data_IF_727299305410
#
_entry.id   IF_727299305410
#
_cell.length_a   1.000
_cell.length_b   1.000
_cell.length_c   1.000
_cell.angle_alpha   90.00
_cell.angle_beta   90.00
_cell.angle_gamma   90.00
#
_symmetry.space_group_name_H-M   'P 1'
#
loop_
_entity.id
_entity.type
_entity.pdbx_description
1 polymer ?
#
# COMPACT_ATOMS: atom_id res chain seq x y z
N UNK A 1 35.45 2.76 -12.56
CA UNK A 1 35.51 2.82 -10.90
C UNK A 1 34.38 3.01 -10.58
N UNK A 2 33.15 3.76 -10.73
CA UNK A 2 32.06 4.33 -9.77
C UNK A 2 31.03 3.10 -10.36
N UNK A 3 30.74 2.89 -11.10
CA UNK A 3 29.66 1.35 -11.81
C UNK A 3 30.20 0.60 -10.53
N UNK A 4 31.43 0.38 -10.19
CA UNK A 4 32.46 -1.05 -9.40
C UNK A 4 31.31 -0.61 -7.79
N UNK A 5 31.73 0.72 -7.60
CA UNK A 5 31.27 1.11 -6.47
C UNK A 5 29.67 0.94 -6.22
N UNK A 6 29.10 1.04 -7.49
CA UNK A 6 27.49 1.06 -7.26
C UNK A 6 27.29 -0.37 -7.28
N UNK A 7 27.54 -1.28 -8.03
CA UNK A 7 27.24 -2.78 -7.38
C UNK A 7 27.97 -3.57 -6.33
N UNK A 8 28.92 -3.01 -5.79
CA UNK A 8 29.91 -3.41 -4.62
C UNK A 8 28.22 -2.85 -3.49
N UNK A 9 27.95 -1.65 -3.90
CA UNK A 9 26.52 -1.15 -2.54
C UNK A 9 25.27 -1.81 -3.17
N UNK A 10 25.07 -2.43 -4.22
CA UNK A 10 24.27 -2.89 -4.38
C UNK A 10 24.08 -4.59 -3.53
N UNK A 11 25.36 -5.27 -3.64
CA UNK A 11 25.71 -5.81 -3.46
C UNK A 11 25.68 -6.57 -1.60
N UNK A 12 26.23 -5.05 -1.26
CA UNK A 12 25.55 -5.12 0.07
C UNK A 12 24.92 -4.67 0.87
N UNK A 13 23.72 -4.08 -0.10
CA UNK A 13 22.22 -3.96 0.33
C UNK A 13 21.09 -5.31 0.89
N UNK A 14 21.42 -6.21 -0.66
CA UNK A 14 20.97 -7.20 -0.86
C UNK A 14 21.54 -7.99 0.52
N UNK A 15 22.59 -8.59 0.39
CA UNK A 15 22.90 -9.28 1.71
C UNK A 15 22.63 -8.75 3.38
N UNK A 16 22.46 -7.56 3.07
CA UNK A 16 22.23 -6.96 4.36
C UNK A 16 20.37 -7.24 4.80
N UNK A 17 19.87 -6.80 3.33
CA UNK A 17 18.12 -7.21 3.50
C UNK A 17 17.83 -8.83 3.85
N UNK A 18 18.95 -9.81 2.99
CA UNK A 18 18.82 -11.23 3.71
C UNK A 18 19.15 -11.77 4.84
N UNK A 19 19.59 -10.54 5.68
CA UNK A 19 20.22 -11.78 6.74
C UNK A 19 19.07 -10.09 8.33
N UNK A 20 17.98 -9.40 7.65
CA UNK A 20 17.94 -8.12 8.13
C UNK A 20 16.96 -8.74 9.71
N UNK A 21 17.29 -8.23 10.89
CA UNK A 21 16.98 -8.72 12.49
C UNK A 21 17.62 -10.27 12.36
N UNK A 22 18.60 -10.90 11.70
CA UNK A 22 18.92 -11.66 12.27
C UNK A 22 18.26 -12.92 12.14
N UNK A 23 17.31 -12.70 10.84
CA UNK A 23 16.60 -13.84 10.24
C UNK A 23 16.01 -13.61 8.69
N UNK A 24 15.74 -14.54 8.39
CA UNK A 24 15.65 -14.70 6.46
C UNK A 24 14.44 -14.07 6.43
N UNK A 25 14.10 -12.41 5.77
CA UNK A 25 13.29 -12.11 5.90
C UNK A 25 12.88 -11.95 4.56
N UNK A 26 13.85 -11.86 3.66
CA UNK A 26 13.85 -11.50 1.85
C UNK A 26 14.74 -12.72 1.69
N UNK A 27 14.23 -13.37 0.21
CA UNK A 27 14.96 -14.40 -0.35
C UNK A 27 15.36 -14.11 -1.44
N UNK A 28 16.79 -13.84 -1.75
CA UNK A 28 17.49 -13.79 -2.75
C UNK A 28 17.37 -14.30 -3.97
N UNK A 29 17.00 -14.18 -5.19
CA UNK A 29 16.73 -14.67 -6.06
C UNK A 29 17.77 -14.43 -7.38
N UNK A 30 19.23 -14.90 -7.20
CA UNK A 30 19.98 -14.44 -7.78
C UNK A 30 19.53 -14.81 -9.54
N UNK A 31 19.08 -15.55 -9.78
CA UNK A 31 19.42 -16.19 -11.37
C UNK A 31 17.78 -15.71 -12.08
N UNK A 32 16.81 -14.74 -11.27
CA UNK A 32 15.95 -14.29 -11.88
C UNK A 32 16.54 -12.67 -12.80
N UNK A 33 16.27 -12.86 -13.80
CA UNK A 33 17.24 -11.70 -14.81
C UNK A 33 16.67 -10.81 -16.05
N UNK A 34 15.82 -11.74 -16.05
CA UNK A 34 14.53 -11.20 -17.52
C UNK A 34 12.98 -11.50 -17.09
N UNK A 35 12.45 -10.48 -17.66
CA UNK A 35 10.41 -10.46 -17.34
C UNK A 35 10.37 -11.41 -17.62
N UNK A 36 10.50 -12.43 -18.12
CA UNK A 36 9.61 -14.40 -18.48
C UNK A 36 10.46 -14.75 -17.32
N UNK A 37 11.89 -14.77 -16.81
CA UNK A 37 12.10 -15.69 -15.46
C UNK A 37 11.07 -14.90 -13.76
N UNK A 38 10.76 -13.28 -14.12
CA UNK A 38 9.77 -13.22 -13.25
C UNK A 38 8.19 -13.63 -13.33
N UNK A 39 7.81 -14.03 -14.13
CA UNK A 39 6.55 -14.44 -14.83
C UNK A 39 6.47 -16.32 -14.43
N UNK A 40 7.50 -16.36 -14.64
CA UNK A 40 7.85 -18.13 -14.75
C UNK A 40 7.55 -17.99 -12.96
N UNK A 41 8.83 -17.11 -11.93
CA UNK A 41 8.60 -17.51 -10.89
C UNK A 41 6.88 -16.86 -10.15
N UNK A 42 6.61 -16.20 -10.32
CA UNK A 42 5.28 -15.79 -10.04
C UNK A 42 4.28 -16.53 -10.27
N UNK A 43 4.45 -17.14 -11.50
CA UNK A 43 3.62 -18.46 -11.86
C UNK A 43 3.86 -19.72 -10.94
N UNK A 44 4.98 -20.20 -10.27
CA UNK A 44 5.23 -21.33 -9.47
C UNK A 44 4.52 -21.00 -7.91
N UNK A 45 4.79 -19.52 -7.74
CA UNK A 45 4.30 -18.61 -6.36
C UNK A 45 2.51 -18.97 -6.70
N UNK A 46 1.98 -18.33 -7.60
CA UNK A 46 0.51 -18.77 -7.69
C UNK A 46 -0.29 -20.00 -7.62
N UNK A 47 0.65 -21.06 -8.13
CA UNK A 47 0.38 -21.92 -8.53
C UNK A 47 0.47 -22.65 -6.87
N UNK A 48 1.49 -22.69 -5.83
CA UNK A 48 1.38 -23.17 -4.97
C UNK A 48 0.43 -22.80 -4.27
N UNK A 49 0.17 -21.05 -3.51
CA UNK A 49 -0.70 -20.48 -3.09
C UNK A 49 -2.03 -20.73 -3.34
N UNK A 50 -2.41 -21.50 -4.31
CA UNK A 50 -4.14 -21.79 -4.69
C UNK A 50 -3.77 -23.43 -4.66
N UNK A 51 -3.30 -24.28 -4.55
CA UNK A 51 -2.94 -25.65 -4.45
C UNK A 51 -4.49 -26.03 -3.72
N UNK A 52 -5.83 -25.57 -3.08
CA UNK A 52 -6.72 -26.23 -3.06
C UNK A 52 -7.73 -25.59 -3.75
N UNK A 53 -7.92 -24.83 -5.11
CA UNK A 53 -8.47 -24.79 -6.46
C UNK A 53 -7.67 -25.31 -7.76
N UNK A 54 -6.55 -25.78 -7.46
CA UNK A 54 -5.65 -26.30 -8.47
C UNK A 54 -5.46 -27.91 -8.60
N UNK A 55 -5.65 -28.71 -9.45
CA UNK A 55 -5.38 -30.18 -9.80
C UNK A 55 -4.14 -30.50 -10.09
N UNK A 56 -3.88 -29.15 -11.31
CA UNK A 56 -2.90 -29.24 -11.84
C UNK A 56 -1.64 -28.58 -12.21
N UNK A 57 -0.72 -27.91 -12.71
CA UNK A 57 -0.15 -26.37 -12.81
C UNK A 57 -0.71 -26.22 -13.76
N UNK A 58 -0.82 -24.60 -13.76
CA UNK A 58 -1.22 -23.77 -14.72
C UNK A 58 -0.76 -23.94 -16.52
N UNK A 59 -1.86 -24.52 -17.19
CA UNK A 59 -0.95 -24.19 -18.73
C UNK A 59 -0.86 -23.07 -19.38
N UNK A 60 -0.09 -22.91 -20.27
CA UNK A 60 -0.02 -21.70 -20.66
C UNK A 60 -0.74 -20.54 -21.23
N UNK A 61 -2.33 -21.36 -21.71
CA UNK A 61 -3.55 -20.56 -21.87
C UNK A 61 -4.30 -20.26 -20.96
N UNK A 62 -4.00 -20.96 -19.67
CA UNK A 62 -4.64 -20.10 -18.24
C UNK A 62 -3.91 -19.37 -17.59
N UNK A 63 -2.34 -19.17 -17.94
CA UNK A 63 -1.34 -18.36 -16.85
C UNK A 63 -1.44 -17.44 -17.57
N UNK A 64 -1.76 -17.20 -19.63
CA UNK A 64 -2.01 -16.26 -20.12
C UNK A 64 -3.35 -15.64 -19.77
N UNK A 65 -4.27 -15.90 -19.29
CA UNK A 65 -5.64 -14.88 -18.87
C UNK A 65 -4.69 -14.00 -17.40
N UNK A 66 -4.26 -14.70 -16.90
CA UNK A 66 -3.63 -14.09 -15.28
C UNK A 66 -2.88 -12.89 -15.41
N UNK A 67 -1.75 -13.40 -16.83
CA UNK A 67 -0.96 -12.06 -17.68
C UNK A 67 -1.81 -11.13 -18.26
N UNK A 68 -2.84 -11.42 -18.84
CA UNK A 68 -3.56 -10.31 -19.41
C UNK A 68 -4.40 -9.34 -18.32
N UNK A 69 -4.45 -9.75 -17.00
CA UNK A 69 -5.05 -8.82 -15.87
C UNK A 69 -3.97 -8.03 -15.45
N UNK A 70 -2.70 -8.29 -15.32
CA UNK A 70 -1.87 -8.03 -14.81
C UNK A 70 -1.38 -6.52 -15.69
N UNK A 71 -1.09 -7.03 -17.27
CA UNK A 71 -0.81 -6.11 -18.07
C UNK A 71 -1.86 -4.67 -18.76
N UNK A 72 -3.19 -5.15 -18.30
CA UNK A 72 -4.19 -4.05 -18.18
C UNK A 72 -3.72 -2.82 -17.27
N UNK A 73 -3.13 -3.03 -16.14
CA UNK A 73 -3.22 -2.51 -15.57
C UNK A 73 -1.71 -0.98 -15.83
N UNK A 74 -2.88 0.13 -16.77
CA UNK A 74 -2.38 1.21 -16.91
C UNK A 74 -1.42 2.25 -16.48
N UNK A 75 -1.93 2.22 -14.95
CA UNK A 75 -1.27 3.15 -14.33
C UNK A 75 -1.01 2.65 -12.65
N UNK A 76 -0.33 3.32 -11.98
CA UNK A 76 -0.04 2.67 -11.02
C UNK A 76 -1.00 2.95 -9.80
N UNK A 77 -2.15 3.60 -10.18
CA UNK A 77 -3.66 3.50 -9.49
C UNK A 77 -3.86 2.50 -9.87
N UNK A 78 -4.24 2.13 -11.11
CA UNK A 78 -5.29 0.77 -11.74
C UNK A 78 -4.54 -0.60 -10.65
N UNK A 79 -3.17 -0.46 -10.80
CA UNK A 79 -2.01 -1.50 -9.81
C UNK A 79 -2.28 -1.23 -8.85
N UNK A 80 -2.57 -0.08 -7.88
CA UNK A 80 -2.74 -0.21 -6.40
C UNK A 80 -4.43 -0.95 -6.15
N UNK A 81 -5.28 -0.82 -7.26
CA UNK A 81 -6.56 -1.06 -6.97
C UNK A 81 -6.60 -2.57 -6.77
N UNK A 82 -5.72 -3.13 -8.16
CA UNK A 82 -5.41 -4.78 -7.68
C UNK A 82 -4.97 -5.11 -7.28
N UNK A 83 -3.65 -4.68 -6.43
CA UNK A 83 -3.38 -5.15 -5.34
C UNK A 83 -3.98 -4.74 -4.32
N UNK A 84 -5.12 -4.35 -4.05
CA UNK A 84 -5.90 -3.59 -2.73
C UNK A 84 -7.00 -4.54 -2.81
N UNK A 85 -8.00 -5.14 -4.11
CA UNK A 85 -8.79 -6.37 -4.36
C UNK A 85 -10.30 -5.96 -3.48
N UNK A 86 -10.79 -6.65 -3.33
CA UNK A 86 -11.97 -6.84 -2.80
C UNK A 86 -11.93 -7.35 -1.02
N UNK A 87 -12.10 -6.53 -0.19
CA UNK A 87 -12.15 -6.91 1.49
C UNK A 87 -10.81 -7.03 1.24
N UNK A 88 -8.84 -6.50 0.82
CA UNK A 88 -8.30 -6.71 1.27
C UNK A 88 -8.08 -7.74 0.40
N UNK A 89 -8.53 -8.33 -0.46
CA UNK A 89 -7.97 -10.21 -1.11
C UNK A 89 -8.35 -9.62 -3.02
N UNK A 90 -6.66 -9.94 -3.02
CA UNK A 90 -6.94 -9.69 -4.89
C UNK A 90 -7.03 -10.86 -5.44
N UNK A 91 -7.83 -11.36 -6.27
CA UNK A 91 -8.38 -12.80 -6.90
C UNK A 91 -8.18 -12.41 -8.55
N UNK A 92 -7.74 -13.32 -9.68
CA UNK A 92 -7.68 -13.11 -10.90
C UNK A 92 -8.98 -14.27 -11.07
N UNK A 93 -9.73 -14.59 -11.80
CA UNK A 93 -10.62 -15.35 -12.31
C UNK A 93 -10.01 -15.83 -13.70
N UNK A 94 -10.14 -17.39 -13.73
CA UNK A 94 -9.12 -18.13 -14.62
C UNK A 94 -10.57 -19.13 -15.17
N UNK A 95 -10.74 -19.40 -16.43
CA UNK A 95 -11.49 -20.82 -16.89
C UNK A 95 -10.05 -21.62 -17.29
N UNK A 96 -10.39 -23.00 -16.64
CA UNK A 96 -9.30 -23.90 -16.53
C UNK A 96 -9.73 -24.90 -17.88
N UNK A 97 -8.59 -25.15 -18.53
CA UNK A 97 -8.74 -26.61 -19.24
C UNK A 97 -9.88 -28.00 -19.03
N UNK A 98 -10.32 -27.94 -17.96
CA UNK A 98 -11.08 -28.95 -17.59
C UNK A 98 -12.24 -28.58 -17.30
N UNK A 99 -12.62 -27.48 -17.38
CA UNK A 99 -14.02 -26.68 -17.87
C UNK A 99 -14.56 -25.79 -16.55
N UNK A 100 -13.62 -26.32 -15.33
CA UNK A 100 -13.86 -25.34 -13.77
C UNK A 100 -13.59 -24.19 -14.68
N UNK A 101 -14.01 -23.01 -13.31
CA UNK A 101 -13.80 -21.50 -12.95
C UNK A 101 -13.54 -21.42 -12.19
N UNK A 102 -12.40 -20.72 -11.51
CA UNK A 102 -11.81 -20.75 -9.97
C UNK A 102 -11.24 -19.00 -10.21
N UNK A 103 -10.80 -18.61 -9.18
CA UNK A 103 -10.48 -17.55 -8.82
C UNK A 103 -9.24 -17.97 -7.89
N UNK A 104 -8.08 -17.38 -8.19
CA UNK A 104 -6.54 -18.11 -7.96
C UNK A 104 -6.70 -16.20 -6.95
N UNK A 105 -6.53 -16.53 -6.09
CA UNK A 105 -5.61 -15.49 -5.31
C UNK A 105 -4.17 -15.12 -5.49
N UNK A 106 -3.89 -13.93 -5.97
CA UNK A 106 -2.88 -13.05 -6.02
C UNK A 106 -2.16 -12.73 -5.08
N UNK A 107 -2.80 -11.95 -4.45
CA UNK A 107 -2.22 -11.32 -2.97
C UNK A 107 -3.97 -10.83 -2.01
N UNK A 108 -2.80 -10.97 -0.91
CA UNK A 108 -3.39 -10.52 0.95
C UNK A 108 -2.78 -9.45 1.46
N UNK A 109 -3.23 -8.69 1.38
CA UNK A 109 -3.13 -7.86 2.35
C UNK A 109 -2.70 -8.07 4.08
N UNK A 110 -3.61 -8.85 4.76
CA UNK A 110 -4.05 -9.29 5.69
C UNK A 110 -2.51 -10.55 6.26
N UNK A 111 -2.16 -11.03 4.86
CA UNK A 111 -1.42 -12.26 5.70
C UNK A 111 0.34 -11.85 5.29
N UNK A 112 0.37 -10.96 6.15
CA UNK A 112 1.74 -10.28 6.69
C UNK A 112 2.85 -10.89 7.62
N UNK A 113 4.32 -11.62 7.07
CA UNK A 113 5.21 -11.62 7.76
C UNK A 113 4.92 -13.63 8.13
N UNK A 114 3.59 -13.86 7.60
CA UNK A 114 3.12 -15.43 7.87
C UNK A 114 2.37 -15.91 7.01
N UNK A 115 1.89 -16.97 6.98
CA UNK A 115 0.96 -18.00 6.06
C UNK A 115 1.87 -18.25 4.76
N UNK A 116 1.22 -17.73 2.99
CA UNK A 116 1.67 -17.97 1.92
C UNK A 116 2.29 -16.80 1.48
N UNK A 117 3.05 -15.85 2.14
CA UNK A 117 3.41 -15.35 1.67
C UNK A 117 5.11 -15.25 1.48
N UNK A 118 5.15 -14.75 0.01
CA UNK A 118 6.45 -14.92 -0.30
C UNK A 118 7.40 -13.91 -0.58
N UNK A 119 8.12 -13.60 0.39
CA UNK A 119 9.22 -12.30 -0.19
C UNK A 119 10.33 -12.42 -0.47
N UNK A 120 10.84 -12.00 -2.01
CA UNK A 120 12.11 -12.19 -2.50
C UNK A 120 12.30 -11.23 -3.26
N UNK A 121 13.81 -10.91 -3.46
CA UNK A 121 14.94 -9.83 -3.94
C UNK A 121 15.08 -10.22 -4.97
N UNK A 122 14.95 -9.50 -6.46
CA UNK A 122 15.84 -9.54 -7.91
C UNK A 122 16.64 -8.49 -7.65
N UNK A 123 17.74 -8.48 -8.80
CA UNK A 123 18.72 -7.25 -9.52
C UNK A 123 18.92 -7.88 -10.31
N UNK A 124 19.39 -6.73 -11.13
CA UNK A 124 19.95 -6.14 -12.25
C UNK A 124 18.67 -7.00 -13.46
N UNK A 125 17.33 -6.33 -13.55
CA UNK A 125 16.84 -7.03 -14.09
C UNK A 125 16.57 -6.50 -15.67
N UNK A 126 16.83 -7.12 -16.56
CA UNK A 126 17.01 -6.56 -18.06
C UNK A 126 15.91 -6.41 -18.59
N UNK A 127 15.61 -5.22 -18.94
CA UNK A 127 14.28 -4.55 -19.53
C UNK A 127 14.68 -3.98 -20.98
N UNK A 128 14.17 -4.89 -22.31
CA UNK A 128 13.79 -4.44 -24.02
C UNK A 128 13.10 -2.98 -23.83
N UNK A 129 13.88 -2.10 -24.43
CA UNK A 129 13.27 -1.19 -24.84
C UNK A 129 11.90 -1.35 -25.72
N UNK A 130 10.81 -0.60 -24.47
CA UNK A 130 9.77 -0.71 -25.03
C UNK A 130 9.31 0.42 -26.02
N UNK A 131 10.03 1.13 -26.54
CA UNK A 131 9.79 2.81 -27.34
C UNK A 131 11.07 2.71 -28.09
N UNK A 132 10.37 2.50 -29.55
CA UNK A 132 11.68 2.48 -31.16
C UNK A 132 12.66 3.66 -30.64
N UNK A 133 13.83 3.36 -30.58
CA UNK A 133 14.65 4.49 -30.19
C UNK A 133 15.58 4.64 -29.60
N UNK A 134 14.57 3.71 -28.30
CA UNK A 134 15.39 3.86 -26.98
C UNK A 134 16.46 2.39 -26.59
N UNK A 135 16.94 2.98 -25.92
CA UNK A 135 18.01 1.71 -25.10
C UNK A 135 16.94 0.50 -24.44
N UNK A 136 18.00 -0.66 -24.11
CA UNK A 136 17.30 -1.59 -23.37
C UNK A 136 17.66 -0.77 -21.88
N UNK A 137 16.90 -0.98 -20.74
CA UNK A 137 17.69 -1.12 -19.34
C UNK A 137 17.68 -1.48 -18.45
N UNK A 138 18.03 -1.63 -17.46
CA UNK A 138 18.31 -2.56 -16.57
C UNK A 138 17.95 -1.73 -15.15
N UNK A 139 17.43 -2.80 -14.35
CA UNK A 139 16.74 -2.45 -13.26
C UNK A 139 17.61 -2.87 -11.87
N UNK A 140 18.07 -2.22 -10.94
CA UNK A 140 19.18 -2.04 -10.12
C UNK A 140 18.96 -3.72 -8.80
N UNK A 141 17.65 -3.40 -8.09
CA UNK A 141 17.08 -3.94 -6.98
C UNK A 141 15.68 -3.81 -7.43
N UNK A 142 14.72 -4.85 -6.83
CA UNK A 142 13.55 -5.01 -6.92
C UNK A 142 12.85 -6.09 -5.93
N UNK A 143 12.13 -5.24 -4.94
CA UNK A 143 11.31 -6.22 -3.63
C UNK A 143 10.50 -6.88 -4.27
N UNK A 144 10.15 -8.09 -4.02
CA UNK A 144 8.99 -9.01 -5.01
C UNK A 144 7.85 -9.56 -3.62
N UNK A 145 6.49 -9.47 -4.07
CA UNK A 145 5.67 -9.78 -2.71
C UNK A 145 4.70 -10.88 -3.92
N UNK A 146 5.23 -12.18 -3.32
CA UNK A 146 4.26 -13.31 -4.23
C UNK A 146 5.07 -13.41 -5.32
N UNK A 147 5.94 -12.84 -5.59
CA UNK A 147 6.54 -12.79 -6.82
C UNK A 147 6.28 -11.94 -7.72
N UNK A 148 5.19 -10.79 -7.38
CA UNK A 148 5.12 -9.48 -8.18
C UNK A 148 6.19 -8.26 -7.61
N UNK A 149 6.16 -7.50 -8.67
CA UNK A 149 7.17 -6.30 -8.28
C UNK A 149 6.65 -5.45 -7.32
N UNK A 150 6.88 -4.97 -6.33
CA UNK A 150 6.13 -4.26 -5.11
C UNK A 150 7.29 -2.64 -4.90
N UNK A 151 8.53 -3.00 -4.96
CA UNK A 151 9.25 -1.87 -4.76
C UNK A 151 10.56 -2.01 -5.32
N UNK A 152 10.86 -0.74 -6.54
CA UNK A 152 11.80 -0.76 -6.74
C UNK A 152 12.89 0.34 -6.41
N UNK A 153 13.73 -0.19 -6.04
CA UNK A 153 15.22 0.45 -5.49
C UNK A 153 16.40 0.63 -6.89
N UNK A 154 17.15 1.68 -6.97
CA UNK A 154 17.76 2.42 -7.33
C UNK A 154 18.82 2.85 -6.77
N UNK A 155 20.17 2.24 -6.88
CA UNK A 155 21.40 2.65 -5.90
C UNK A 155 21.72 3.66 -6.75
N UNK A 156 22.73 4.63 -6.24
CA UNK A 156 24.41 5.30 -6.29
C UNK A 156 25.18 4.86 -5.85
N UNK A 157 26.39 5.35 -6.06
CA UNK A 157 27.49 4.91 -5.43
C UNK A 157 27.69 6.48 -4.31
N UNK A 158 28.49 6.23 -3.53
CA UNK A 158 29.01 7.26 -2.61
C UNK A 158 29.59 8.48 -3.11
N UNK A 159 28.89 9.53 -2.99
CA UNK A 159 29.56 10.86 -3.40
C UNK A 159 28.52 11.21 -4.69
N UNK A 160 27.06 10.26 -4.97
CA UNK A 160 26.36 11.01 -5.56
C UNK A 160 24.97 11.62 -4.59
N UNK A 161 24.10 12.24 -5.54
CA UNK A 161 23.00 12.50 -5.38
C UNK A 161 21.76 11.74 -5.22
N UNK A 162 21.23 11.06 -4.12
CA UNK A 162 19.95 10.22 -4.29
C UNK A 162 18.67 11.06 -5.36
N UNK A 163 18.94 12.02 -5.74
CA UNK A 163 18.15 12.41 -6.58
C UNK A 163 18.52 12.35 -8.13
N UNK A 164 20.04 11.48 -8.37
CA UNK A 164 19.92 11.26 -9.63
C UNK A 164 18.84 10.02 -9.57
N UNK A 165 19.32 9.06 -9.07
CA UNK A 165 18.13 7.62 -8.94
C UNK A 165 16.89 8.15 -9.44
N UNK A 166 16.37 9.04 -8.57
CA UNK A 166 15.27 9.68 -9.18
C UNK A 166 14.76 9.88 -10.33
N UNK A 167 15.58 11.25 -11.22
CA UNK A 167 15.57 11.23 -12.36
C UNK A 167 15.30 9.82 -13.13
N UNK A 168 16.42 8.87 -12.87
CA UNK A 168 16.60 7.54 -13.59
C UNK A 168 15.33 6.82 -13.62
N UNK A 169 14.85 6.63 -12.56
CA UNK A 169 13.17 6.00 -12.22
C UNK A 169 12.26 6.80 -13.39
N UNK A 170 12.63 8.55 -13.34
CA UNK A 170 11.12 9.22 -13.72
C UNK A 170 11.48 9.04 -15.70
N UNK A 171 12.73 8.75 -15.70
CA UNK A 171 13.13 8.38 -17.02
C UNK A 171 12.60 6.67 -17.70
N UNK A 172 12.45 5.80 -16.50
CA UNK A 172 11.80 4.68 -16.70
C UNK A 172 10.31 4.48 -16.71
N UNK A 173 9.56 5.54 -16.16
CA UNK A 173 8.24 6.03 -16.48
C UNK A 173 7.98 6.10 -17.64
N UNK A 174 8.74 7.52 -18.19
CA UNK A 174 8.25 8.10 -19.72
C UNK A 174 9.00 7.07 -20.62
N UNK A 175 9.60 5.82 -20.50
CA UNK A 175 10.01 4.82 -21.58
C UNK A 175 9.09 3.44 -21.25
N UNK A 176 8.14 3.75 -20.65
CA UNK A 176 6.92 2.76 -20.45
C UNK A 176 7.74 1.75 -19.65
N UNK A 177 8.90 1.59 -18.77
CA UNK A 177 9.66 0.44 -18.48
C UNK A 177 8.83 -0.27 -16.97
N UNK A 178 8.31 0.46 -16.38
CA UNK A 178 6.55 -0.07 -15.41
C UNK A 178 5.46 -0.61 -16.23
N UNK A 179 5.60 -1.12 -16.99
CA UNK A 179 4.76 -1.90 -17.82
C UNK A 179 4.98 -3.88 -17.68
N UNK A 180 4.19 -4.00 -18.34
CA UNK A 180 3.82 -6.04 -17.99
C UNK A 180 3.88 -6.18 -16.63
N UNK A 181 4.79 -7.38 -15.89
CA UNK A 181 4.70 -7.81 -14.58
C UNK A 181 5.11 -6.77 -13.84
N UNK A 182 5.94 -5.59 -14.36
CA UNK A 182 6.66 -4.38 -13.48
C UNK A 182 5.30 -3.60 -13.91
N UNK A 183 4.34 -3.15 -14.07
CA UNK A 183 3.05 -2.50 -13.72
C UNK A 183 2.50 -2.53 -12.27
N UNK A 184 2.62 -3.58 -11.44
CA UNK A 184 2.58 -3.78 -10.45
C UNK A 184 3.32 -2.99 -9.37
N UNK A 185 4.31 -2.31 -9.29
CA UNK A 185 5.49 -1.24 -8.62
C UNK A 185 4.76 -0.37 -8.24
N UNK A 186 4.70 -0.34 -7.11
CA UNK A 186 3.71 1.09 -5.58
C UNK A 186 4.54 2.03 -5.27
N UNK A 187 5.83 1.22 -5.12
CA UNK A 187 6.78 2.33 -3.91
C UNK A 187 8.25 2.19 -4.70
N UNK A 188 8.59 3.56 -5.26
CA UNK A 188 9.83 3.90 -5.72
C UNK A 188 10.82 4.29 -4.65
N UNK A 189 12.19 3.57 -4.51
CA UNK A 189 12.73 4.00 -3.54
C UNK A 189 14.39 4.50 -4.06
N UNK A 190 15.19 5.51 -4.29
CA UNK A 190 16.16 5.96 -4.45
C UNK A 190 17.24 5.95 -3.33
N UNK A 191 18.19 5.46 -3.49
CA UNK A 191 19.55 5.30 -1.80
C UNK A 191 20.74 5.41 -2.01
N UNK A 192 21.67 5.87 -1.29
CA UNK A 192 22.81 6.27 -1.46
C UNK A 192 23.84 5.63 -0.08
N UNK A 193 24.57 5.39 0.41
CA UNK A 193 24.92 5.63 1.44
C UNK A 193 24.54 6.09 3.03
N UNK A 194 23.71 7.63 2.17
CA UNK A 194 23.91 8.45 3.12
C UNK A 194 22.94 9.65 2.59
N UNK A 195 22.26 9.33 1.67
CA UNK A 195 20.61 9.88 1.56
C UNK A 195 19.47 8.83 1.14
N UNK A 196 18.52 8.63 1.73
CA UNK A 196 17.25 7.43 1.23
C UNK A 196 15.99 8.54 0.90
N UNK A 197 15.74 8.07 -0.29
CA UNK A 197 14.37 8.87 -0.33
C UNK A 197 13.37 7.55 -1.14
N UNK A 198 12.35 7.79 -0.52
CA UNK A 198 10.91 6.88 -1.23
C UNK A 198 9.71 7.59 -1.61
N UNK A 199 9.60 7.47 -2.56
CA UNK A 199 7.79 7.94 -2.67
C UNK A 199 7.32 7.03 -3.78
N UNK A 200 5.79 7.69 -3.95
CA UNK A 200 4.92 6.69 -4.37
C UNK A 200 4.94 6.66 -5.71
N UNK A 201 5.01 5.42 -6.71
CA UNK A 201 4.87 5.30 -8.33
C UNK A 201 4.40 6.21 -8.62
N UNK A 202 4.04 6.72 -10.03
CA UNK A 202 2.93 7.49 -10.74
C UNK A 202 3.62 7.82 -11.89
N UNK A 203 2.60 8.33 -12.62
CA UNK A 203 2.89 8.73 -14.43
C UNK A 203 3.87 9.98 -14.92
N UNK A 204 4.48 9.93 -15.29
CA UNK A 204 5.66 10.17 -15.61
C UNK A 204 4.88 11.69 -15.55
N UNK A 205 3.76 12.44 -16.07
CA UNK A 205 3.20 13.89 -15.90
C UNK A 205 3.05 13.98 -14.64
N UNK A 206 2.87 13.61 -13.65
CA UNK A 206 2.55 13.78 -12.30
C UNK A 206 3.92 13.16 -11.68
N UNK A 207 4.78 13.20 -12.34
CA UNK A 207 6.00 12.44 -11.04
C UNK A 207 6.92 14.05 -11.07
N UNK A 208 6.89 14.37 -9.27
CA UNK A 208 7.45 15.56 -8.63
C UNK A 208 8.09 15.23 -7.41
N UNK A 209 9.54 15.35 -7.65
CA UNK A 209 10.26 14.62 -6.10
C UNK A 209 9.95 15.87 -4.49
N UNK A 210 9.44 16.81 -5.14
CA UNK A 210 8.30 17.30 -4.16
C UNK A 210 8.23 16.12 -2.71
N UNK A 211 7.44 15.28 -3.47
CA UNK A 211 6.91 13.98 -2.55
C UNK A 211 7.91 12.80 -2.58
N UNK A 212 9.29 13.21 -3.02
CA UNK A 212 10.41 12.11 -2.66
C UNK A 212 10.67 12.07 -0.71
N UNK A 213 10.41 11.88 0.00
CA UNK A 213 10.12 11.80 1.59
C UNK A 213 11.46 10.85 1.84
N UNK A 214 12.15 11.51 2.73
CA UNK A 214 13.10 10.86 3.60
C UNK A 214 12.38 10.08 4.95
N UNK A 215 12.89 9.05 5.46
CA UNK A 215 12.52 8.71 6.26
C UNK A 215 12.84 9.19 7.41
N UNK A 216 12.01 8.72 8.66
CA UNK A 216 12.24 9.77 10.28
C UNK A 216 12.04 8.95 11.19
N UNK A 217 13.07 9.42 12.17
CA UNK A 217 12.70 8.65 13.19
C UNK A 217 11.59 9.19 14.14
N UNK A 218 10.89 8.24 15.23
CA UNK A 218 9.46 8.10 15.69
C UNK A 218 9.73 9.77 16.77
N UNK A 219 10.90 9.23 17.87
CA UNK A 219 11.20 10.36 18.51
C UNK A 219 11.11 11.73 18.12
N UNK A 220 12.07 11.77 17.24
CA UNK A 220 12.23 13.23 17.15
C UNK A 220 12.05 13.86 15.91
N UNK A 221 11.31 12.64 14.66
CA UNK A 221 11.16 13.29 13.34
C UNK A 221 12.51 13.48 12.72
N UNK A 222 13.61 13.64 13.21
CA UNK A 222 15.09 13.83 12.18
C UNK A 222 14.63 12.94 11.14
N UNK A 223 15.70 13.11 10.27
CA UNK A 223 15.33 12.35 8.78
C UNK A 223 16.84 11.08 9.02
N UNK A 224 16.43 9.93 8.85
CA UNK A 224 17.24 8.62 8.57
C UNK A 224 18.26 9.07 7.62
N UNK A 225 19.42 9.03 7.46
CA UNK A 225 20.11 9.19 6.31
C UNK A 225 21.19 7.97 6.31
N UNK A 226 21.35 7.01 7.52
CA UNK A 226 21.86 5.86 7.13
C UNK A 226 21.24 5.06 6.77
N UNK A 227 21.75 4.05 5.13
CA UNK A 227 20.61 3.11 4.64
C UNK A 227 20.57 1.89 5.45
N UNK A 228 21.35 1.31 6.28
CA UNK A 228 20.97 0.22 7.37
C UNK A 228 19.92 0.99 8.25
N UNK A 229 19.86 1.73 8.64
CA UNK A 229 18.43 1.81 9.28
C UNK A 229 17.81 2.28 8.53
N UNK A 230 17.27 2.91 7.97
CA UNK A 230 16.43 3.11 6.88
C UNK A 230 16.02 1.65 6.11
N UNK A 231 16.83 0.44 6.01
CA UNK A 231 16.31 -0.91 5.41
C UNK A 231 15.70 -1.14 7.22
N UNK A 232 16.50 -1.44 8.28
CA UNK A 232 15.75 -2.01 9.45
C UNK A 232 14.29 -1.21 9.60
N UNK A 233 13.94 -0.14 9.70
CA UNK A 233 12.87 0.81 9.88
C UNK A 233 11.95 0.46 8.55
N UNK A 234 11.96 0.45 7.16
CA UNK A 234 11.06 0.79 5.86
C UNK A 234 10.94 -0.60 5.48
N UNK A 235 12.38 -1.06 4.75
CA UNK A 235 12.21 -2.28 4.15
C UNK A 235 12.23 -3.62 4.76
N UNK A 236 12.36 -3.66 6.46
CA UNK A 236 11.79 -4.95 6.96
C UNK A 236 10.50 -5.60 6.79
N UNK A 237 9.87 -6.56 6.83
CA UNK A 237 8.83 -7.55 7.67
C UNK A 237 8.64 -7.29 8.48
N UNK A 238 7.49 -6.51 9.25
CA UNK A 238 5.98 -6.24 8.16
C UNK A 238 6.33 -5.47 7.56
N UNK A 239 7.24 -4.10 8.30
CA UNK A 239 6.87 -2.66 7.52
C UNK A 239 6.68 -2.23 6.20
N UNK A 240 7.72 -3.29 5.12
CA UNK A 240 8.00 -3.00 3.63
C UNK A 240 6.29 -3.63 2.99
N UNK A 241 5.77 -4.37 3.32
CA UNK A 241 4.59 -4.65 2.98
C UNK A 241 3.69 -3.50 3.45
N UNK A 242 3.71 -3.52 4.64
CA UNK A 242 2.37 -2.27 5.17
C UNK A 242 2.51 -0.69 4.74
N UNK A 243 3.82 -0.76 4.14
CA UNK A 243 3.80 0.43 3.18
C UNK A 243 3.64 0.27 1.81
N UNK A 244 3.13 -0.78 1.06
CA UNK A 244 2.65 -1.21 0.25
C UNK A 244 1.14 -1.43 0.33
N UNK A 245 0.68 -1.76 1.66
CA UNK A 245 -0.64 -1.83 1.36
C UNK A 245 -1.57 -0.87 2.83
N UNK A 246 -1.18 -0.92 3.70
CA UNK A 246 -1.54 -0.45 5.02
C UNK A 246 -1.48 0.77 5.24
N UNK A 247 -0.53 1.86 4.59
CA UNK A 247 0.38 3.13 4.53
C UNK A 247 -0.03 3.41 2.87
N UNK A 248 -0.26 3.04 2.28
CA UNK A 248 -0.77 3.47 0.56
C UNK A 248 -2.49 4.18 0.54
N UNK A 249 -2.61 5.29 0.02
CA UNK A 249 -3.92 5.60 -0.48
C UNK A 249 -3.92 5.64 -1.67
N UNK A 250 -5.34 4.91 -2.39
CA UNK A 250 -5.74 5.10 -3.38
C UNK A 250 -6.44 6.55 -3.29
N UNK A 251 -5.65 7.30 -3.99
CA UNK A 251 -6.66 8.50 -4.27
C UNK A 251 -7.47 8.74 -5.68
N UNK A 252 -8.77 8.28 -5.92
CA UNK A 252 -9.34 8.09 -7.03
C UNK A 252 -10.30 9.33 -7.25
N UNK A 253 -9.69 10.13 -6.93
CA UNK A 253 -10.01 11.79 -7.42
C UNK A 253 -10.93 11.82 -8.64
N UNK A 254 -11.76 12.08 -9.84
CA UNK A 254 -11.84 11.71 -10.92
C UNK A 254 -10.90 12.74 -11.76
N UNK A 255 -10.24 12.09 -12.68
CA UNK A 255 -9.25 12.76 -13.81
C UNK A 255 -8.09 13.29 -13.10
N UNK A 256 -8.15 12.52 -11.95
CA UNK A 256 -6.79 13.00 -11.17
C UNK A 256 -6.42 11.91 -9.70
N UNK A 257 -6.30 10.64 -10.68
CA UNK A 257 -6.47 9.55 -9.78
C UNK A 257 -4.81 8.71 -9.81
N UNK A 258 -4.36 8.64 -8.31
CA UNK A 258 -2.85 8.60 -8.02
C UNK A 258 -2.69 7.64 -6.90
N UNK A 259 -1.75 7.31 -6.74
CA UNK A 259 -1.51 6.63 -5.44
C UNK A 259 -0.50 7.71 -4.66
N UNK A 260 -0.86 7.67 -3.15
CA UNK A 260 -0.12 8.41 -2.05
C UNK A 260 0.51 7.63 -1.17
N UNK A 261 1.93 7.59 -0.62
CA UNK A 261 2.48 6.61 0.52
C UNK A 261 2.68 8.01 1.73
N UNK A 262 2.07 7.02 2.51
CA UNK A 262 2.59 7.88 3.63
C UNK A 262 3.23 8.24 4.11
N UNK A 263 3.89 9.63 4.69
CA UNK A 263 4.95 9.98 5.74
C UNK A 263 5.20 9.44 7.12
N UNK A 264 6.19 9.61 7.51
CA UNK A 264 6.81 8.66 8.72
C UNK A 264 6.10 8.70 10.09
N UNK A 265 5.81 10.27 9.99
CA UNK A 265 5.29 10.69 11.28
C UNK A 265 3.14 10.44 11.05
N UNK A 266 2.92 10.17 9.58
CA UNK A 266 1.33 9.52 9.95
C UNK A 266 1.16 8.24 9.53
N UNK A 267 2.71 6.96 9.71
CA UNK A 267 2.61 5.80 9.72
C UNK A 267 2.64 5.65 11.03
N UNK A 268 3.59 6.94 11.97
CA UNK A 268 3.42 6.55 13.16
C UNK A 268 1.89 6.59 14.16
N UNK A 269 1.95 7.73 14.06
CA UNK A 269 0.44 8.13 14.37
C UNK A 269 -0.67 7.20 13.91
N UNK A 270 -1.04 6.84 12.96
CA UNK A 270 -1.87 6.12 12.65
C UNK A 270 -1.89 4.75 13.03
N UNK A 271 -0.33 4.21 12.92
CA UNK A 271 0.07 2.65 14.00
C UNK A 271 -0.26 2.50 15.84
N UNK A 272 0.14 3.87 16.15
CA UNK A 272 0.13 4.17 17.33
C UNK A 272 -1.76 4.07 17.97
N UNK A 273 -1.99 4.77 17.58
CA UNK A 273 -3.67 4.70 17.44
C UNK A 273 -4.82 3.26 17.15
N UNK A 274 -4.04 2.60 16.23
CA UNK A 274 -4.64 1.53 16.25
C UNK A 274 -4.48 0.01 17.25
N UNK A 275 -2.94 0.52 17.71
CA UNK A 275 -2.19 -0.01 18.94
C UNK A 275 -3.36 0.01 19.94
N UNK A 276 -3.48 1.47 19.95
CA UNK A 276 -4.29 1.77 21.46
C UNK A 276 -5.41 1.11 21.11
N UNK A 277 -6.62 1.35 20.11
CA UNK A 277 -7.51 0.61 20.03
C UNK A 277 -7.46 -0.89 20.05
N UNK A 278 -6.56 -1.58 19.26
CA UNK A 278 -6.63 -3.11 20.06
C UNK A 278 -6.30 -3.67 21.10
N UNK A 279 -5.98 -2.66 21.84
CA UNK A 279 -5.59 -2.75 23.39
C UNK A 279 -6.66 -2.10 24.96
N UNK A 280 -7.56 -1.79 23.80
CA UNK A 280 -8.45 -0.99 24.61
C UNK A 280 -9.56 -2.03 25.09
N UNK A 281 -9.87 -1.64 26.04
CA UNK A 281 -11.19 -2.47 26.27
C UNK A 281 -12.62 -1.39 26.95
N UNK A 282 -13.46 -1.59 25.69
CA UNK A 282 -14.58 -1.08 25.46
C UNK A 282 -15.97 -1.11 27.18
N UNK A 283 -15.27 -1.52 27.77
CA UNK A 283 -16.60 -2.25 28.75
C UNK A 283 -16.06 -1.52 30.41
N UNK A 284 -14.61 -0.98 30.43
CA UNK A 284 -13.36 -0.90 31.40
C UNK A 284 -12.08 0.62 31.28
N UNK A 285 -12.75 0.73 31.96
CA UNK A 285 -11.56 2.06 32.32
C UNK A 285 -12.19 3.22 31.78
N UNK A 286 -11.24 4.37 31.30
CA UNK A 286 -11.17 5.70 30.76
C UNK A 286 -11.28 5.32 29.73
N UNK A 287 -12.40 5.96 28.50
CA UNK A 287 -12.87 5.61 27.02
C UNK A 287 -11.84 6.56 26.02
N UNK A 288 -10.74 7.38 26.79
CA UNK A 288 -10.22 8.60 26.31
C UNK A 288 -9.30 7.74 25.53
N UNK A 289 -8.43 7.74 24.72
CA UNK A 289 -7.58 6.83 24.22
C UNK A 289 -6.46 8.39 24.06
N UNK A 290 -6.49 9.38 23.58
CA UNK A 290 -5.48 9.98 23.39
C UNK A 290 -5.23 10.87 22.31
N UNK A 291 -4.94 11.94 21.52
CA UNK A 291 -4.82 12.84 20.82
C UNK A 291 -3.20 12.76 19.96
N UNK A 292 -3.76 12.99 18.45
CA UNK A 292 -2.39 13.19 17.55
C UNK A 292 -2.21 15.10 16.94
N UNK A 293 -1.38 15.53 17.64
CA UNK A 293 -1.00 16.90 17.23
C UNK A 293 -0.44 17.17 15.84
N UNK A 294 -0.73 17.47 14.80
CA UNK A 294 -0.22 17.53 13.16
C UNK A 294 -0.87 18.99 12.83
N UNK A 295 0.38 19.96 12.86
CA UNK A 295 -0.21 21.26 11.96
C UNK A 295 -0.68 21.32 10.65
N UNK A 296 -1.63 22.11 10.79
CA UNK A 296 -2.37 22.54 9.16
C UNK A 296 -1.11 22.52 7.84
N UNK A 297 -1.80 21.79 7.15
CA UNK A 297 -1.30 21.34 5.87
C UNK A 297 -0.60 19.84 5.36
N UNK A 298 -0.57 19.79 7.46
CA UNK A 298 0.34 18.40 6.75
C UNK A 298 0.10 16.96 6.64
N UNK A 299 -1.27 16.82 5.95
CA UNK A 299 -1.76 15.81 5.39
C UNK A 299 -3.15 14.61 6.31
N UNK A 300 -3.23 15.81 7.58
CA UNK A 300 -4.55 15.17 8.57
C UNK A 300 -5.30 14.34 8.34
N UNK A 301 -6.22 14.62 6.84
CA UNK A 301 -7.24 13.90 5.97
C UNK A 301 -6.99 12.36 5.84
N UNK A 302 -5.27 12.49 5.07
CA UNK A 302 -5.03 10.99 4.71
C UNK A 302 -4.56 10.14 5.77
N UNK A 303 -3.92 11.22 6.93
CA UNK A 303 -3.71 10.29 8.16
C UNK A 303 -5.21 9.59 9.03
N UNK A 304 -6.10 10.24 8.99
CA UNK A 304 -7.57 10.36 9.96
C UNK A 304 -8.28 9.39 8.78
N UNK A 305 -8.29 9.89 7.96
CA UNK A 305 -8.77 8.16 7.11
C UNK A 305 -8.41 7.07 7.15
N UNK A 306 -7.03 6.66 6.83
CA UNK A 306 -6.64 5.37 6.49
C UNK A 306 -6.53 5.28 8.14
N UNK A 307 -6.11 5.53 9.18
CA UNK A 307 -6.82 5.29 10.74
C UNK A 307 -8.22 4.81 10.81
N UNK A 308 -8.73 5.49 10.50
CA UNK A 308 -10.35 5.26 10.26
C UNK A 308 -10.99 3.84 9.51
N UNK A 309 -10.29 4.23 8.19
CA UNK A 309 -10.08 2.68 7.25
C UNK A 309 -9.44 1.20 8.07
N UNK A 310 -8.34 1.00 8.90
CA UNK A 310 -7.80 0.64 9.42
C UNK A 310 -8.76 0.12 10.95
N UNK A 311 -9.16 0.93 11.54
CA UNK A 311 -9.94 0.91 12.47
C UNK A 311 -11.56 0.01 12.65
N UNK A 312 -12.20 -0.06 11.35
CA UNK A 312 -13.15 -0.45 11.47
C UNK A 312 -12.85 -1.77 10.86
N UNK A 313 -12.10 -2.60 10.62
CA UNK A 313 -11.48 -3.72 9.98
C UNK A 313 -10.79 -4.44 11.86
N UNK A 314 -10.72 -3.80 12.66
CA UNK A 314 -10.62 -4.39 13.40
C UNK A 314 -11.84 -5.17 14.17
N UNK A 315 -11.55 -6.14 14.94
CA UNK A 315 -12.56 -7.70 15.15
C UNK A 315 -13.28 -6.98 16.30
N UNK A 316 -12.70 -6.16 17.06
CA UNK A 316 -13.66 -5.94 18.53
C UNK A 316 -14.31 -4.01 17.96
N UNK A 317 -14.00 -3.77 16.78
CA UNK A 317 -14.53 -2.38 16.12
C UNK A 317 -16.16 -2.45 15.56
N UNK A 318 -17.65 -2.27 16.43
CA UNK A 318 -18.35 -2.37 15.26
C UNK A 318 -18.49 -1.56 14.52
N UNK A 319 -18.64 -0.10 14.92
CA UNK A 319 -18.32 0.92 14.12
C UNK A 319 -17.19 2.17 14.57
N UNK A 320 -16.64 2.57 13.47
CA UNK A 320 -16.04 3.83 13.13
C UNK A 320 -16.64 5.04 12.82
N UNK A 321 -16.87 6.05 13.58
CA UNK A 321 -17.53 7.60 14.08
C UNK A 321 -16.71 8.46 13.64
N UNK A 322 -16.42 9.31 12.22
CA UNK A 322 -15.30 10.40 12.08
C UNK A 322 -16.75 11.53 12.21
N UNK A 323 -16.14 12.26 13.42
CA UNK A 323 -16.61 13.56 13.47
C UNK A 323 -15.86 14.99 12.81
N UNK A 324 -16.87 15.75 12.69
CA UNK A 324 -16.16 16.78 12.03
C UNK A 324 -17.17 18.55 12.69
N UNK A 325 -16.63 19.46 12.77
CA UNK A 325 -17.03 20.86 13.82
C UNK A 325 -18.25 21.12 12.93
N UNK A 326 -18.49 21.76 11.37
CA UNK A 326 -19.47 21.90 10.74
C UNK A 326 -19.67 20.57 9.42
N UNK A 327 -21.48 20.63 9.33
CA UNK A 327 -21.59 20.35 8.09
C UNK A 327 -20.95 20.89 6.75
N UNK A 328 -21.09 22.05 6.44
CA UNK A 328 -20.31 22.11 5.44
C UNK A 328 -18.75 21.38 5.05
N UNK A 329 -17.91 21.39 6.43
CA UNK A 329 -17.03 20.40 6.32
C UNK A 329 -16.97 18.75 6.16
N UNK A 330 -18.03 18.51 6.64
CA UNK A 330 -18.98 16.88 6.53
C UNK A 330 -18.81 16.62 4.88
N UNK A 331 -18.94 17.35 4.00
CA UNK A 331 -19.75 17.06 2.53
C UNK A 331 -18.01 17.07 1.96
N UNK A 332 -17.39 18.12 1.72
CA UNK A 332 -15.33 17.54 1.68
C UNK A 332 -15.37 16.39 2.48
N UNK A 333 -15.58 16.73 3.60
CA UNK A 333 -14.63 15.06 4.18
C UNK A 333 -15.11 13.48 3.79
N UNK A 334 -16.65 13.97 3.52
CA UNK A 334 -17.57 12.89 2.49
C UNK A 334 -16.35 12.44 0.95
N UNK A 335 -16.17 13.59 0.04
CA UNK A 335 -15.96 13.77 -1.17
C UNK A 335 -14.29 13.03 -1.08
N UNK A 336 -13.54 13.61 -0.47
CA UNK A 336 -11.98 13.08 0.18
C UNK A 336 -11.99 11.69 0.35
N UNK A 337 -13.13 11.31 1.48
CA UNK A 337 -12.71 10.13 2.09
C UNK A 337 -13.72 9.21 0.96
N UNK A 338 -14.57 9.17 0.48
CA UNK A 338 -14.86 8.70 -1.02
C UNK A 338 -14.02 8.52 -1.66
N UNK A 339 -13.22 9.46 -2.01
CA UNK A 339 -12.37 9.36 -3.02
C UNK A 339 -11.09 8.49 -2.70
N UNK A 340 -10.68 8.34 -1.61
CA UNK A 340 -9.94 7.41 -0.71
C UNK A 340 -10.51 6.11 -0.83
N UNK A 341 -11.72 5.60 -0.56
CA UNK A 341 -12.07 4.21 -1.21
C UNK A 341 -12.17 3.83 -2.08
N UNK A 342 -11.40 2.55 -1.93
CA UNK A 342 -11.21 1.84 -3.27
C UNK A 342 -12.29 0.96 -3.67
N UNK A 343 -13.43 0.69 -2.87
CA UNK A 343 -14.30 0.00 -3.11
C UNK A 343 -15.63 1.13 -3.36
N UNK A 344 -15.57 2.59 -3.36
CA UNK A 344 -16.50 3.28 -3.81
C UNK A 344 -17.24 3.15 -4.99
N UNK A 345 -16.78 2.64 -5.77
CA UNK A 345 -16.86 2.89 -7.04
C UNK A 345 -18.21 1.61 -7.41
N UNK A 346 -18.67 0.66 -6.61
CA UNK A 346 -19.34 -0.39 -5.77
C UNK A 346 -21.12 0.11 -4.63
N UNK A 347 -21.37 -0.45 -4.32
CA UNK A 347 -22.54 -0.70 -3.64
C UNK A 347 -22.02 -1.22 -2.36
N UNK A 348 -20.41 -1.19 -2.41
CA UNK A 348 -19.68 -1.79 -1.29
C UNK A 348 -19.37 -0.93 -0.31
N UNK A 349 -19.17 0.36 -0.73
CA UNK A 349 -18.42 1.70 -0.07
C UNK A 349 -18.48 1.56 1.27
N UNK A 350 -17.20 2.24 2.25
CA UNK A 350 -17.11 2.00 3.91
C UNK A 350 -17.89 3.13 4.61
N UNK A 351 -17.93 4.49 3.51
CA UNK A 351 -17.84 5.82 3.79
C UNK A 351 -19.52 5.95 3.74
N UNK A 352 -20.30 6.25 4.56
CA UNK A 352 -21.62 6.61 5.30
C UNK A 352 -21.99 8.14 5.52
N UNK A 353 -22.49 8.74 4.73
CA UNK A 353 -22.96 10.18 5.06
C UNK A 353 -23.83 10.01 5.94
N UNK A 354 -24.45 11.65 6.62
CA UNK A 354 -25.05 11.49 7.55
C UNK A 354 -26.17 12.95 7.19
N UNK A 355 -26.67 13.27 6.33
CA UNK A 355 -27.53 14.09 5.53
C UNK A 355 -28.46 15.02 6.48
N UNK A 356 -28.66 13.76 7.68
CA UNK A 356 -29.54 14.60 8.92
C UNK A 356 -29.64 13.29 10.19
N UNK A 357 -30.16 13.84 11.02
CA UNK A 357 -30.30 12.80 12.83
C UNK A 357 -30.85 11.29 12.28
N UNK A 358 -31.97 11.78 11.88
CA UNK A 358 -32.61 10.10 11.29
C UNK A 358 -32.02 9.08 10.46
N UNK A 359 -30.96 9.82 9.50
CA UNK A 359 -29.85 9.33 8.86
C UNK A 359 -28.61 8.27 9.60
N UNK A 360 -28.39 9.92 10.71
CA UNK A 360 -27.41 9.12 11.84
C UNK A 360 -27.80 7.91 12.65
N UNK A 361 -29.01 7.86 13.11
CA UNK A 361 -29.53 7.00 13.55
C UNK A 361 -29.73 5.76 13.49
N UNK A 362 -30.21 5.88 12.04
CA UNK A 362 -30.24 4.48 11.28
C UNK A 362 -29.00 3.96 10.95
N UNK A 363 -27.71 4.50 10.50
CA UNK A 363 -26.26 4.22 10.26
C UNK A 363 -25.56 3.32 11.23
N UNK A 364 -26.15 3.99 12.92
CA UNK A 364 -25.69 3.43 13.87
C UNK A 364 -26.31 2.10 13.96
N UNK A 365 -27.45 1.88 14.00
CA UNK A 365 -28.21 0.75 13.91
C UNK A 365 -27.84 -0.41 12.99
N UNK A 366 -27.72 0.21 11.91
CA UNK A 366 -27.31 -1.45 10.57
C UNK A 366 -26.40 -1.70 11.11
N UNK A 367 -25.94 -2.87 10.65
CA UNK A 367 -24.95 -4.12 10.94
C UNK A 367 -23.95 -4.14 10.18
N UNK A 368 -24.13 -3.16 8.95
CA UNK A 368 -22.79 -2.83 7.83
C UNK A 368 -21.69 -2.39 8.71
N UNK A 369 -20.89 -2.38 8.66
CA UNK A 369 -19.40 -2.16 9.10
C UNK A 369 -18.67 -0.67 8.06
N UNK A 370 -18.15 -0.07 8.78
CA UNK A 370 -18.13 1.08 7.86
C UNK A 370 -17.83 2.17 8.72
N UNK A 371 -17.44 3.92 7.98
CA UNK A 371 -16.68 4.91 8.79
C UNK A 371 -18.36 5.52 8.19
N UNK A 372 -18.78 5.91 9.49
CA UNK A 372 -19.72 7.13 9.56
C UNK A 372 -19.01 8.43 9.61
N UNK A 373 -19.24 9.26 8.53
CA UNK A 373 -19.30 10.45 8.73
C UNK A 373 -20.30 11.75 9.27
N UNK A 374 -19.70 12.45 10.25
CA UNK A 374 -20.58 13.22 10.21
C UNK A 374 -20.65 14.53 11.32
N UNK A 375 -21.49 15.75 11.98
CA UNK A 375 -20.53 16.40 12.73
C UNK A 375 -20.98 16.67 14.00
N UNK A 376 -20.20 17.11 14.77
CA UNK A 376 -20.49 17.39 16.03
C UNK A 376 -21.63 17.84 16.55
N UNK A 377 -22.31 18.70 16.11
CA UNK A 377 -24.16 18.87 16.22
C UNK A 377 -24.73 18.13 16.26
N UNK A 378 -25.18 17.18 14.67
CA UNK A 378 -25.63 16.00 14.64
C UNK A 378 -25.81 14.91 15.94
N UNK A 379 -24.13 14.65 15.89
CA UNK A 379 -24.33 13.87 17.17
C UNK A 379 -24.88 14.40 18.56
N UNK A 380 -24.56 15.42 18.73
CA UNK A 380 -24.76 16.00 20.22
C UNK A 380 -26.17 16.05 20.31
N UNK A 381 -27.17 16.30 19.20
CA UNK A 381 -28.82 16.78 18.89
C UNK A 381 -29.36 15.10 18.99
N UNK A 382 -28.43 14.13 18.63
CA UNK A 382 -28.60 12.77 18.67
C UNK A 382 -28.67 12.15 20.11
N UNK A 383 -27.82 12.41 21.24
CA UNK A 383 -27.03 11.82 21.87
C UNK A 383 -28.12 12.66 23.23
N UNK A 384 -28.51 14.06 23.13
CA UNK A 384 -29.22 15.28 23.69
C UNK A 384 -30.80 14.64 23.68
N UNK A 385 -31.13 14.08 22.68
CA UNK A 385 -32.80 13.58 22.16
C UNK A 385 -33.49 12.95 23.64
N UNK A 386 -35.12 13.33 23.41
CA UNK A 386 -35.33 12.53 24.64
C UNK A 386 -35.76 10.77 23.84
N UNK A 387 -35.33 10.50 22.89
CA UNK A 387 -34.86 9.08 23.15
C UNK A 387 -33.74 8.89 23.35
N UNK A 388 -33.66 7.53 24.59
CA UNK A 388 -32.04 7.29 25.41
C UNK A 388 -32.04 6.79 24.32
N UNK A 389 -30.89 7.41 23.61
CA UNK A 389 -30.22 7.05 22.57
C UNK A 389 -28.95 5.76 23.30
N UNK A 390 -29.58 4.30 23.38
CA UNK A 390 -28.64 3.68 23.95
C UNK A 390 -27.56 2.79 23.42
N UNK A 391 -26.53 2.84 22.70
CA UNK A 391 -25.77 2.35 22.02
C UNK A 391 -24.77 0.89 22.55
N UNK A 392 -25.43 0.13 22.42
CA UNK A 392 -24.04 -1.20 23.17
C UNK A 392 -23.59 -1.63 22.06
N UNK A 393 -22.83 -1.22 21.44
CA UNK A 393 -21.35 -1.56 19.93
C UNK A 393 -20.20 -1.05 20.77
N UNK A 394 -19.17 -1.63 20.37
CA UNK A 394 -17.71 -0.92 20.31
C UNK A 394 -17.82 0.16 19.47
N UNK A 395 -17.95 1.43 19.79
CA UNK A 395 -17.74 2.72 18.79
C UNK A 395 -16.84 3.67 19.16
N UNK A 396 -15.61 3.53 18.18
CA UNK A 396 -14.72 4.28 17.77
C UNK A 396 -14.65 5.74 17.11
#
# INVERSE_FOLDING_TARGET
MIQKKELTFEDSLIDYLQNLGGEKQWKYEKEIKTTDGLWENFKKILEINNADVLNEPLSDSEFSQVKNEINKLDTPYDAGKFLYGLNGVSQVEVNLDDGRHVYLTVFDQDQIGAGNTVYQIVNQIERPAKITGKQDRRFDTTLLINGLPIIQIEEKADGHDAREALNQMHQYIAEQQYTDIFSTVQILVSITPHDVRYMANTTSDLFNTDFAFRWQQEEDNKPVLDWKVFANQFLAIPMAHQMATNYMILDGTKNHQMIKVMRPYQVYATRRVIDKIRMHDFQMGPQELGYVWHTTGSGKTITSFKTAWLAQRLPKVDKVIFLVDRVALTNQTVDEYNAYDPDSDGKDGVIMDTANIGILSRRLREKKSGIIVTSTQKMDRLVSGKENFKYDKNVV
#
